data_IF_286503797239
#
_entry.id   IF_286503797239
#
_cell.length_a   1.000
_cell.length_b   1.000
_cell.length_c   1.000
_cell.angle_alpha   90.00
_cell.angle_beta   90.00
_cell.angle_gamma   90.00
#
_symmetry.space_group_name_H-M   'P 1'
#
loop_
_entity.id
_entity.type
_entity.pdbx_description
1 polymer ?
#
# COMPACT_ATOMS: atom_id res chain seq x y z
N UNK A 1 15.93 27.89 -15.48
CA UNK A 1 14.84 27.48 -14.72
C UNK A 1 15.18 26.66 -13.70
N UNK A 2 15.38 26.82 -12.20
CA UNK A 2 15.96 25.85 -11.58
C UNK A 2 14.62 24.87 -11.27
N UNK A 3 14.17 24.13 -10.97
CA UNK A 3 12.80 23.50 -10.25
C UNK A 3 13.40 23.15 -8.68
N UNK A 4 13.26 23.77 -7.91
CA UNK A 4 13.33 23.45 -6.88
C UNK A 4 12.50 23.15 -6.19
N UNK A 5 12.28 21.50 -5.96
CA UNK A 5 11.46 20.30 -5.27
C UNK A 5 10.93 20.92 -3.63
N UNK A 6 10.16 21.98 -3.46
CA UNK A 6 9.36 22.18 -2.35
C UNK A 6 8.95 21.14 -1.54
N UNK A 7 9.89 20.20 -0.87
CA UNK A 7 9.90 19.06 0.15
C UNK A 7 8.87 20.03 1.33
N UNK A 8 7.43 19.24 1.39
CA UNK A 8 6.67 19.89 2.66
C UNK A 8 6.67 18.46 3.49
N UNK A 9 6.06 18.54 4.61
CA UNK A 9 6.00 17.09 5.52
C UNK A 9 4.71 16.73 5.16
N UNK A 10 4.59 15.78 5.10
CA UNK A 10 3.05 14.90 5.28
C UNK A 10 2.12 14.99 5.98
N UNK A 11 2.43 16.18 7.31
CA UNK A 11 1.70 16.73 8.31
C UNK A 11 1.12 17.63 8.01
N UNK A 12 2.07 18.78 7.05
CA UNK A 12 1.79 19.80 6.72
C UNK A 12 0.69 20.05 5.50
N UNK A 13 0.03 19.05 4.85
CA UNK A 13 -0.67 18.69 3.72
C UNK A 13 -2.15 17.80 4.23
N UNK A 14 -1.90 16.53 4.94
CA UNK A 14 -2.60 16.05 5.14
C UNK A 14 -2.95 16.10 6.99
N UNK A 15 -4.18 15.98 7.50
CA UNK A 15 -4.69 16.11 8.63
C UNK A 15 -3.76 14.82 9.87
N UNK A 16 -2.72 14.43 9.76
CA UNK A 16 -2.07 13.30 10.55
C UNK A 16 -1.86 14.64 12.21
N UNK A 17 -1.88 13.30 12.82
CA UNK A 17 -0.83 14.26 14.00
C UNK A 17 0.19 13.07 14.30
N UNK A 18 0.08 11.97 14.54
CA UNK A 18 1.33 11.50 14.86
C UNK A 18 1.64 9.90 14.41
N UNK A 19 2.44 9.45 14.65
CA UNK A 19 2.37 7.77 13.98
C UNK A 19 3.15 7.50 15.42
N UNK A 20 2.03 6.72 16.16
CA UNK A 20 2.54 5.45 17.39
C UNK A 20 2.43 4.26 17.61
N UNK A 21 3.19 3.81 18.15
CA UNK A 21 2.66 1.74 18.34
C UNK A 21 2.48 1.31 16.85
N UNK A 22 2.96 1.89 15.67
CA UNK A 22 2.48 1.10 14.44
C UNK A 22 0.93 1.89 14.06
N UNK A 23 0.39 2.86 14.48
CA UNK A 23 -1.09 3.12 14.32
C UNK A 23 -0.83 4.77 13.91
N UNK A 24 -1.33 4.57 12.93
CA UNK A 24 -1.61 6.40 12.36
C UNK A 24 -2.54 7.22 13.34
N UNK A 25 -2.52 8.46 13.93
CA UNK A 25 -2.91 9.12 14.22
C UNK A 25 -3.60 10.23 13.42
N UNK A 26 -5.11 10.98 13.33
CA UNK A 26 -5.26 12.14 12.71
C UNK A 26 -5.55 13.21 13.79
N UNK A 27 -5.49 14.63 13.57
CA UNK A 27 -5.97 15.60 14.10
C UNK A 27 -7.63 15.58 14.33
N UNK A 28 -8.12 14.99 13.92
CA UNK A 28 -9.87 14.48 14.20
C UNK A 28 -9.85 13.37 15.17
N UNK A 29 -8.81 13.20 16.33
CA UNK A 29 -9.12 11.74 16.65
C UNK A 29 -8.89 10.17 16.05
N UNK A 30 -8.88 10.07 14.88
CA UNK A 30 -9.07 8.71 14.60
C UNK A 30 -7.83 7.84 14.28
N UNK A 31 -7.92 6.92 14.73
CA UNK A 31 -6.87 5.69 14.70
C UNK A 31 -7.57 5.01 13.39
N UNK A 32 -6.07 4.86 12.54
CA UNK A 32 -5.86 3.67 11.37
C UNK A 32 -4.73 2.62 11.60
N UNK A 33 -5.00 1.29 11.59
CA UNK A 33 -3.81 0.31 11.51
C UNK A 33 -4.12 -0.21 10.07
N UNK A 34 -2.65 -0.32 9.87
CA UNK A 34 -2.41 -0.57 8.18
C UNK A 34 -1.84 -2.14 8.21
N UNK A 35 -3.04 -2.83 7.67
CA UNK A 35 -2.74 -4.04 7.57
C UNK A 35 -2.12 -4.62 6.03
N UNK A 36 -1.18 -5.29 6.62
CA UNK A 36 -0.07 -5.96 5.06
C UNK A 36 -0.68 -7.23 5.11
N UNK A 37 -1.59 -7.54 3.95
CA UNK A 37 -1.94 -8.68 3.39
C UNK A 37 -1.17 -8.84 2.12
N UNK A 38 -0.80 -10.43 1.85
CA UNK A 38 -0.17 -10.76 1.16
C UNK A 38 -0.83 -11.24 0.17
N UNK A 39 -1.29 -10.74 -0.91
CA UNK A 39 -2.05 -11.46 -1.88
C UNK A 39 -0.87 -12.22 -2.89
N UNK A 40 -0.76 -13.89 -2.46
CA UNK A 40 -0.35 -14.74 -3.40
C UNK A 40 -0.38 -14.43 -4.75
N UNK A 41 0.22 -14.56 -5.67
CA UNK A 41 -0.07 -14.70 -7.40
C UNK A 41 -0.62 -16.36 -7.14
N UNK A 42 -2.06 -15.71 -7.59
CA UNK A 42 -3.01 -17.48 -8.08
C UNK A 42 -2.06 -16.47 -9.41
N UNK A 43 -1.24 -17.92 -10.04
CA UNK A 43 -0.83 -17.97 -11.23
C UNK A 43 -2.68 -18.52 -11.99
N UNK A 44 -3.36 -17.55 -12.75
CA UNK A 44 -4.44 -17.82 -13.48
C UNK A 44 -3.89 -18.44 -15.16
N UNK A 45 -3.00 -19.73 -14.96
CA UNK A 45 -2.94 -20.23 -15.83
C UNK A 45 -3.42 -19.72 -17.17
N UNK A 46 -3.35 -19.80 -18.05
CA UNK A 46 -3.73 -19.94 -19.55
C UNK A 46 -4.24 -21.09 -19.99
N UNK A 47 -5.15 -21.34 -20.46
CA UNK A 47 -5.90 -22.25 -20.59
C UNK A 47 -5.13 -23.51 -21.17
N UNK A 48 -4.55 -22.94 -21.92
CA UNK A 48 -3.17 -23.51 -23.11
C UNK A 48 -2.37 -24.42 -21.70
N UNK A 49 -1.55 -23.73 -20.73
CA UNK A 49 -1.11 -23.94 -19.34
C UNK A 49 -1.21 -24.64 -18.43
N UNK A 50 -2.65 -24.65 -18.41
CA UNK A 50 -3.67 -25.52 -17.67
C UNK A 50 -3.25 -27.09 -18.32
N UNK A 51 -3.83 -27.29 -19.79
CA UNK A 51 -4.02 -28.13 -21.02
C UNK A 51 -2.80 -29.21 -20.27
N UNK A 52 -1.26 -28.49 -20.83
CA UNK A 52 -0.28 -29.01 -20.44
C UNK A 52 -0.02 -29.73 -19.37
N UNK A 53 -0.16 -28.44 -17.93
CA UNK A 53 0.00 -29.55 -16.88
C UNK A 53 -0.71 -30.86 -16.86
N UNK A 54 -1.53 -30.91 -17.17
CA UNK A 54 -2.76 -32.18 -16.76
C UNK A 54 -2.87 -33.45 -18.21
N UNK A 55 -2.02 -32.80 -18.72
CA UNK A 55 -1.73 -34.11 -20.00
C UNK A 55 -0.87 -35.26 -20.15
N UNK A 56 -0.76 -36.07 -19.10
CA UNK A 56 0.58 -36.57 -18.62
C UNK A 56 -0.41 -37.82 -18.15
#
# INVERSE_FOLDING_TARGET
>A
MRNILKASTLESKFPLLAVEDGCILSKAADVTVGFKVRLPEVFTLTSDDYEAMHGA
#
